data_IF_315929266697
#
_entry.id   IF_315929266697
#
_cell.length_a   1.000
_cell.length_b   1.000
_cell.length_c   1.000
_cell.angle_alpha   90.00
_cell.angle_beta   90.00
_cell.angle_gamma   90.00
#
_symmetry.space_group_name_H-M   'P 1'
#
loop_
_entity.id
_entity.type
_entity.pdbx_description
1 polymer ?
#
# COMPACT_ATOMS: atom_id res chain seq x y z
N UNK A 1 4.47 -19.42 29.80
CA UNK A 1 4.15 -18.45 28.94
C UNK A 1 5.68 -17.37 28.56
N UNK A 2 6.00 -17.66 27.74
CA UNK A 2 7.28 -17.28 27.32
C UNK A 2 6.81 -15.79 26.79
N UNK A 3 7.41 -14.56 27.33
CA UNK A 3 7.29 -13.21 26.89
C UNK A 3 7.75 -13.07 25.34
N UNK A 4 6.80 -12.89 24.68
CA UNK A 4 7.73 -12.06 23.18
C UNK A 4 8.02 -10.32 23.29
N UNK A 5 8.92 -10.08 22.97
CA UNK A 5 10.23 -8.77 22.59
C UNK A 5 9.16 -7.85 21.77
N UNK A 6 9.09 -6.61 22.35
CA UNK A 6 8.60 -5.55 21.94
C UNK A 6 8.28 -5.48 20.49
N UNK A 7 10.21 -5.62 19.82
CA UNK A 7 10.26 -5.70 18.18
C UNK A 7 9.57 -6.39 17.64
N UNK A 8 9.32 -8.02 18.30
CA UNK A 8 8.40 -9.09 17.80
C UNK A 8 7.38 -8.87 17.53
N UNK A 9 7.14 -8.04 18.39
CA UNK A 9 5.62 -7.65 18.73
C UNK A 9 5.19 -6.51 17.70
N UNK A 10 6.27 -5.52 17.02
CA UNK A 10 6.01 -4.35 16.12
C UNK A 10 6.04 -4.61 14.82
N UNK A 11 7.20 -5.96 14.72
CA UNK A 11 7.13 -6.45 13.61
C UNK A 11 5.74 -7.18 13.17
N UNK A 12 5.21 -8.17 13.57
CA UNK A 12 4.08 -9.19 13.53
C UNK A 12 2.85 -8.09 13.98
N UNK A 13 2.70 -6.71 14.15
CA UNK A 13 1.53 -5.68 14.74
C UNK A 13 0.57 -6.61 15.15
N UNK A 14 1.09 -6.99 16.69
CA UNK A 14 -0.13 -7.74 17.49
C UNK A 14 0.13 -6.48 19.09
N UNK A 15 -0.91 -6.07 19.15
CA UNK A 15 -1.55 -5.48 19.98
C UNK A 15 -0.43 -5.66 21.58
N UNK A 16 -0.45 -4.48 22.46
CA UNK A 16 0.36 -4.64 23.59
C UNK A 16 -0.93 -4.93 24.68
N UNK A 17 -2.28 -5.42 24.18
CA UNK A 17 -2.99 -5.89 25.12
C UNK A 17 -3.34 -7.12 24.73
N UNK A 18 -3.48 -7.74 23.23
CA UNK A 18 -3.63 -8.97 22.67
C UNK A 18 -2.80 -10.25 23.02
N UNK A 19 -3.47 -10.91 23.52
CA UNK A 19 -2.81 -12.07 24.42
C UNK A 19 -2.51 -12.74 23.36
N UNK A 20 -0.80 -13.31 23.58
CA UNK A 20 -0.11 -14.14 22.83
C UNK A 20 -0.93 -15.35 21.87
N UNK A 21 -1.84 -16.16 22.41
CA UNK A 21 -2.09 -17.16 21.50
C UNK A 21 -3.22 -16.51 20.18
N UNK A 22 -2.97 -15.10 19.84
CA UNK A 22 -3.99 -14.62 18.91
C UNK A 22 -2.50 -15.18 17.70
N UNK A 23 -3.01 -16.30 16.47
CA UNK A 23 -2.28 -16.41 15.64
C UNK A 23 -0.97 -15.30 15.00
N UNK A 24 0.23 -16.13 14.93
CA UNK A 24 1.47 -15.12 14.91
C UNK A 24 1.91 -14.80 13.38
N UNK A 25 0.19 -14.63 12.50
CA UNK A 25 -0.08 -14.72 11.22
C UNK A 25 -0.02 -13.17 11.14
N UNK A 26 0.89 -13.13 10.65
CA UNK A 26 1.30 -11.40 10.83
C UNK A 26 0.06 -10.46 9.65
N UNK A 27 -0.45 -9.80 10.31
CA UNK A 27 -1.31 -8.78 9.54
C UNK A 27 -0.90 -8.58 8.18
N UNK A 28 -1.59 -8.92 6.33
CA UNK A 28 -1.02 -8.37 5.46
C UNK A 28 -1.35 -7.13 5.71
N UNK A 29 -0.09 -6.12 5.17
CA UNK A 29 -0.55 -4.87 4.99
C UNK A 29 -1.33 -4.46 3.70
N UNK A 30 -2.23 -3.46 3.73
CA UNK A 30 -3.23 -2.91 2.66
C UNK A 30 -2.08 -1.95 1.96
N UNK A 31 -1.78 -3.04 0.51
CA UNK A 31 -1.26 -1.92 -0.18
C UNK A 31 -1.76 -0.95 -0.90
N UNK A 32 -1.85 0.73 -0.59
CA UNK A 32 -2.36 1.32 -1.28
C UNK A 32 -2.36 1.34 -2.74
N UNK A 33 -3.14 2.25 -3.57
CA UNK A 33 -2.63 2.44 -5.08
C UNK A 33 -1.37 3.13 -5.05
N UNK A 34 -0.80 2.72 -6.77
CA UNK A 34 0.72 2.84 -6.77
C UNK A 34 0.63 4.60 -7.75
N UNK A 35 1.90 5.25 -6.85
CA UNK A 35 1.64 6.76 -6.83
C UNK A 35 3.23 7.13 -7.55
N UNK A 36 3.30 7.82 -8.44
CA UNK A 36 4.63 8.41 -9.84
C UNK A 36 4.62 9.76 -9.39
N UNK A 37 5.97 10.17 -9.32
CA UNK A 37 6.30 11.30 -8.99
C UNK A 37 6.00 12.71 -10.20
N UNK A 38 5.71 11.74 -11.52
CA UNK A 38 5.60 13.04 -12.19
C UNK A 38 4.92 12.16 -13.16
N UNK A 39 3.47 13.09 -14.39
CA UNK A 39 2.90 12.76 -15.00
C UNK A 39 3.49 11.62 -16.10
N UNK A 40 4.55 11.93 -17.09
CA UNK A 40 5.20 11.04 -17.87
C UNK A 40 5.38 9.97 -17.24
N UNK A 41 6.06 10.26 -15.86
CA UNK A 41 6.06 8.54 -15.37
C UNK A 41 4.80 7.44 -15.44
N UNK A 42 3.93 8.18 -14.98
CA UNK A 42 2.30 7.58 -14.77
C UNK A 42 1.84 7.35 -16.07
N UNK A 43 2.06 7.77 -17.23
CA UNK A 43 1.84 7.57 -18.69
C UNK A 43 2.51 6.79 -18.86
N UNK A 44 3.72 6.91 -18.92
CA UNK A 44 4.54 5.29 -19.46
C UNK A 44 4.08 4.03 -18.60
N UNK A 45 3.85 4.70 -17.45
CA UNK A 45 3.43 3.05 -16.67
C UNK A 45 2.03 2.46 -17.11
N UNK A 46 1.40 2.77 -17.41
CA UNK A 46 -0.02 3.12 -18.17
C UNK A 46 -0.12 2.21 -19.27
N UNK A 47 0.75 2.61 -20.28
CA UNK A 47 1.50 2.35 -21.86
C UNK A 47 2.08 1.18 -21.30
N UNK A 48 3.25 0.84 -20.71
CA UNK A 48 3.99 -0.58 -20.47
C UNK A 48 2.43 -2.20 -20.06
N UNK A 49 1.54 -1.05 -19.13
CA UNK A 49 0.48 -2.18 -18.58
C UNK A 49 -0.57 -2.47 -19.20
N UNK A 50 -0.74 -1.88 -20.40
CA UNK A 50 -1.62 -1.71 -21.49
C UNK A 50 -3.05 -1.07 -20.75
N UNK A 51 -2.60 -0.40 -19.87
CA UNK A 51 -3.89 0.52 -19.62
C UNK A 51 -4.11 1.83 -20.52
N UNK A 52 -5.57 1.22 -21.29
CA UNK A 52 -5.80 2.39 -22.53
C UNK A 52 -6.88 3.80 -21.97
N UNK A 53 -7.90 3.30 -20.95
CA UNK A 53 -8.91 3.81 -20.51
C UNK A 53 -8.34 4.20 -19.07
N UNK A 54 -7.84 5.28 -18.45
CA UNK A 54 -7.34 6.32 -17.30
C UNK A 54 -7.39 7.62 -17.30
N UNK A 55 -7.45 8.16 -15.92
CA UNK A 55 -7.78 9.46 -15.83
C UNK A 55 -6.26 9.66 -14.83
N UNK A 56 -5.23 10.64 -14.87
CA UNK A 56 -4.49 10.92 -13.84
C UNK A 56 -4.98 11.73 -12.83
N UNK A 57 -5.22 11.79 -11.49
CA UNK A 57 -5.65 12.37 -10.34
C UNK A 57 -4.33 12.64 -9.61
N UNK A 58 -3.95 14.23 -9.44
CA UNK A 58 -3.32 14.76 -8.46
C UNK A 58 -3.55 14.65 -7.26
N UNK A 59 -2.15 14.10 -6.71
CA UNK A 59 -2.20 13.36 -4.82
C UNK A 59 -1.30 13.92 -4.13
N UNK A 60 -1.51 14.19 -2.98
CA UNK A 60 -0.49 14.56 -2.12
C UNK A 60 0.07 15.93 -2.42
N UNK A 61 -0.61 17.39 -2.95
CA UNK A 61 -0.55 18.63 -3.38
C UNK A 61 0.15 18.64 -4.82
N UNK A 62 -0.39 17.94 -5.43
CA UNK A 62 0.48 18.06 -6.86
C UNK A 62 1.63 17.24 -6.94
N UNK A 63 2.10 16.95 -5.99
CA UNK A 63 3.90 16.04 -5.53
C UNK A 63 3.51 15.07 -6.04
N UNK A 64 2.39 14.33 -6.29
CA UNK A 64 2.14 12.78 -6.42
C UNK A 64 1.04 12.96 -8.26
N UNK A 65 1.32 11.72 -8.87
CA UNK A 65 -0.12 11.29 -9.49
C UNK A 65 -0.23 9.97 -9.67
N UNK A 66 -1.76 9.60 -9.64
CA UNK A 66 -1.92 8.52 -9.39
C UNK A 66 -2.65 7.88 -10.52
N UNK A 67 -2.87 6.65 -11.37
CA UNK A 67 -3.93 6.15 -12.28
C UNK A 67 -4.96 5.90 -11.46
N UNK A 68 -6.17 6.40 -12.01
CA UNK A 68 -7.45 5.41 -11.53
C UNK A 68 -7.81 5.32 -13.28
N UNK A 69 -7.98 3.67 -13.04
CA UNK A 69 -9.04 3.31 -13.86
C UNK A 69 -10.36 3.57 -14.26
N UNK A 70 -10.75 3.98 -15.44
CA UNK A 70 -12.29 4.16 -15.26
C UNK A 70 -12.35 3.08 -16.09
N UNK A 71 -13.46 1.94 -15.01
CA UNK A 71 -13.96 0.86 -15.50
C UNK A 71 -15.58 1.13 -16.22
N UNK A 72 -15.62 0.51 -17.63
CA UNK A 72 -16.43 0.34 -18.79
C UNK A 72 -17.51 0.15 -17.75
#
# INVERSE_FOLDING_TARGET
MKKIHTRAKKKLRLGTHTQHRARLTGAKRKKGPKTFKSEDSAKKYAEENGIKKFELKSVKKNKKFQIVQLDE
#
